data_IF_197175868906
#
_entry.id   IF_197175868906
#
_cell.length_a   1.000
_cell.length_b   1.000
_cell.length_c   1.000
_cell.angle_alpha   90.00
_cell.angle_beta   90.00
_cell.angle_gamma   90.00
#
_symmetry.space_group_name_H-M   'P 1'
#
loop_
_entity.id
_entity.type
_entity.pdbx_description
1 polymer ?
#
# COMPACT_ATOMS: atom_id res chain seq x y z
N UNK A 1 3.51 12.72 -10.67
CA UNK A 1 2.72 11.43 -11.22
C UNK A 1 1.24 12.31 -11.66
N UNK A 2 0.81 12.36 -13.03
CA UNK A 2 -0.64 12.99 -13.49
C UNK A 2 -1.29 12.36 -14.04
N UNK A 3 -2.76 11.75 -13.53
CA UNK A 3 -3.33 10.34 -13.50
C UNK A 3 -4.82 10.74 -13.86
N UNK A 4 -5.57 11.02 -15.41
CA UNK A 4 -6.90 11.23 -15.53
C UNK A 4 -7.52 10.08 -14.59
N UNK A 5 -8.91 10.38 -14.03
CA UNK A 5 -9.51 9.83 -13.59
C UNK A 5 -10.64 8.86 -14.51
N UNK A 6 -10.84 7.44 -14.53
CA UNK A 6 -11.89 7.32 -15.45
C UNK A 6 -13.23 8.16 -15.17
N UNK A 7 -13.74 7.97 -16.28
CA UNK A 7 -15.32 8.55 -16.25
C UNK A 7 -16.52 7.81 -15.14
N UNK A 8 -17.05 8.52 -14.14
CA UNK A 8 -17.93 7.65 -13.96
C UNK A 8 -17.59 7.27 -12.40
N UNK A 9 -15.99 7.05 -12.07
CA UNK A 9 -15.78 6.34 -10.90
C UNK A 9 -15.43 7.70 -9.90
N UNK A 10 -15.40 6.91 -8.85
CA UNK A 10 -14.65 7.60 -7.28
C UNK A 10 -13.25 7.49 -6.95
N UNK A 11 -12.62 7.94 -6.30
CA UNK A 11 -11.03 7.53 -5.66
C UNK A 11 -11.67 7.32 -4.23
N UNK A 12 -10.98 6.15 -3.80
CA UNK A 12 -10.65 5.23 -2.94
C UNK A 12 -9.33 5.85 -2.38
N UNK A 13 -8.99 6.53 -1.06
CA UNK A 13 -7.45 7.37 -0.27
C UNK A 13 -7.25 6.12 0.15
N UNK A 14 -6.79 6.08 1.00
CA UNK A 14 -5.70 5.35 2.17
C UNK A 14 -4.63 5.19 2.29
N UNK A 15 -3.67 5.66 3.59
CA UNK A 15 -1.95 5.48 3.94
C UNK A 15 -1.86 4.67 4.98
N UNK A 16 -1.36 3.96 4.72
CA UNK A 16 -0.72 3.00 5.88
C UNK A 16 1.20 2.98 5.95
N UNK A 17 1.05 2.74 7.08
CA UNK A 17 2.88 2.55 7.45
C UNK A 17 2.63 1.82 8.47
N UNK A 18 3.64 0.29 8.18
CA UNK A 18 4.38 -0.45 9.33
C UNK A 18 5.56 -0.21 9.74
N UNK A 19 5.92 -0.66 11.06
CA UNK A 19 7.15 -1.33 11.57
C UNK A 19 7.23 -2.61 11.18
N UNK A 20 8.74 -2.87 10.55
CA UNK A 20 9.22 -4.54 10.31
C UNK A 20 8.70 -5.63 11.12
N UNK A 21 8.25 -6.20 10.86
CA UNK A 21 7.34 -7.37 11.25
C UNK A 21 8.14 -8.89 11.42
N UNK A 22 9.21 -8.89 9.93
CA UNK A 22 9.90 -9.99 9.70
C UNK A 22 11.41 -9.58 8.89
N UNK A 23 11.81 -10.15 9.58
CA UNK A 23 13.97 -9.87 9.28
C UNK A 23 13.65 -9.95 7.84
N UNK A 24 12.89 -10.29 6.43
CA UNK A 24 13.92 -10.40 5.32
C UNK A 24 12.87 -9.06 4.87
N UNK A 25 14.19 -8.13 4.01
CA UNK A 25 13.34 -6.53 3.94
C UNK A 25 12.97 -7.04 2.99
N UNK A 26 13.17 -7.45 1.75
CA UNK A 26 11.73 -7.72 0.47
C UNK A 26 10.12 -8.36 0.84
N UNK A 27 10.21 -9.56 2.10
CA UNK A 27 9.06 -9.74 2.67
C UNK A 27 8.57 -8.56 2.81
N UNK A 28 9.22 -7.77 3.86
CA UNK A 28 8.20 -6.95 4.90
C UNK A 28 7.93 -5.50 3.65
N UNK A 29 8.73 -5.42 2.56
CA UNK A 29 8.55 -4.55 1.91
C UNK A 29 6.64 -4.89 0.60
N UNK A 30 6.69 -6.40 0.66
CA UNK A 30 5.06 -6.99 0.00
C UNK A 30 4.72 -6.89 1.31
N UNK A 31 4.64 -6.92 2.30
CA UNK A 31 3.58 -7.23 3.66
C UNK A 31 3.07 -5.72 3.77
N UNK A 32 4.02 -4.27 3.90
CA UNK A 32 3.66 -3.46 4.10
C UNK A 32 2.51 -3.01 3.24
N UNK A 33 3.12 -2.98 1.56
CA UNK A 33 2.22 -2.79 0.35
C UNK A 33 1.05 -3.60 0.41
N UNK A 34 0.60 -4.69 0.75
CA UNK A 34 -0.43 -5.81 0.86
C UNK A 34 -1.36 -4.66 1.82
N UNK A 35 -0.84 -4.74 2.84
CA UNK A 35 -1.60 -4.18 3.78
C UNK A 35 -2.37 -2.77 3.30
N UNK A 36 -1.37 -1.76 2.97
CA UNK A 36 -1.48 -0.40 2.32
C UNK A 36 -3.09 -0.83 1.65
N UNK A 37 -2.34 -1.55 0.56
CA UNK A 37 -3.73 -1.69 -0.87
C UNK A 37 -5.03 -2.71 -0.24
N UNK A 38 -4.76 -3.26 0.91
CA UNK A 38 -6.00 -3.92 1.58
C UNK A 38 -7.32 -2.64 1.80
N UNK A 39 -7.35 -1.65 2.50
CA UNK A 39 -8.52 -0.73 2.25
C UNK A 39 -8.93 -0.36 1.04
N UNK A 40 -8.31 -0.29 -0.04
CA UNK A 40 -9.02 0.15 -1.31
C UNK A 40 -9.78 -1.31 -1.52
N UNK A 41 -9.30 -2.57 -1.26
CA UNK A 41 -9.89 -3.67 -2.08
C UNK A 41 -11.31 -4.14 -0.92
N UNK A 42 -10.77 -3.22 0.25
CA UNK A 42 -11.89 -3.64 1.54
C UNK A 42 -13.39 -2.96 1.13
N UNK A 43 -13.06 -1.39 0.17
CA UNK A 43 -14.08 -1.12 -0.04
C UNK A 43 -14.51 -1.32 -1.76
N UNK A 44 -14.53 -2.75 -2.22
CA UNK A 44 -14.93 -2.99 -3.21
C UNK A 44 -14.13 -1.93 -4.37
N UNK A 45 -12.73 -0.93 -3.98
CA UNK A 45 -12.11 -0.67 -5.08
C UNK A 45 -11.28 -1.46 -6.03
N UNK A 46 -10.86 -0.78 -7.15
CA UNK A 46 -9.33 -1.45 -7.29
C UNK A 46 -8.21 -0.33 -7.22
N UNK A 47 -7.06 -1.30 -6.38
CA UNK A 47 -6.05 0.01 -6.57
C UNK A 47 -5.25 0.81 -8.05
N UNK A 48 -5.16 2.08 -7.73
CA UNK A 48 -4.65 2.53 -8.95
C UNK A 48 -3.18 3.12 -9.18
N UNK A 49 -3.02 3.61 -8.13
CA UNK A 49 -1.53 4.28 -7.97
C UNK A 49 -1.49 4.46 -6.64
N UNK A 50 0.00 4.42 -6.30
CA UNK A 50 0.89 4.55 -4.77
C UNK A 50 1.71 5.59 -4.86
N UNK A 51 2.09 6.39 -3.85
CA UNK A 51 3.70 6.18 -3.46
C UNK A 51 4.11 6.09 -2.31
N UNK A 52 5.34 5.74 -2.18
CA UNK A 52 6.02 4.90 -0.98
C UNK A 52 6.42 6.16 0.21
N UNK A 53 5.87 5.61 1.22
CA UNK A 53 6.04 6.49 2.34
C UNK A 53 7.46 6.05 3.35
N UNK A 54 8.35 6.03 3.62
CA UNK A 54 9.60 5.06 4.06
C UNK A 54 10.18 5.84 4.76
N UNK A 55 10.44 5.76 6.00
CA UNK A 55 11.10 6.26 7.48
C UNK A 55 12.22 5.19 7.36
N UNK A 56 14.00 6.04 7.53
CA UNK A 56 14.81 5.29 7.26
C UNK A 56 15.79 5.35 8.42
N UNK A 57 16.14 5.14 9.15
CA UNK A 57 17.13 5.40 10.42
C UNK A 57 18.89 5.68 9.13
N UNK A 58 19.29 6.65 9.67
CA UNK A 58 20.59 7.26 9.45
C UNK A 58 21.47 6.09 9.70
N UNK A 59 22.04 5.34 10.74
CA UNK A 59 22.86 4.69 10.98
C UNK A 59 22.82 3.50 9.53
N UNK A 60 21.38 2.99 9.16
CA UNK A 60 21.28 2.07 8.38
C UNK A 60 21.80 2.58 6.96
N UNK A 61 21.24 3.98 6.78
CA UNK A 61 21.90 5.04 5.53
C UNK A 61 23.38 4.84 5.15
N UNK A 62 23.69 4.86 6.21
CA UNK A 62 25.30 5.33 5.88
C UNK A 62 26.09 3.71 5.90
N UNK A 63 25.97 2.43 6.22
CA UNK A 63 26.33 1.39 6.04
C UNK A 63 24.94 0.14 6.27
N UNK A 64 24.48 -0.28 4.58
CA UNK A 64 23.52 -0.50 4.36
C UNK A 64 24.10 -1.92 3.29
N UNK A 65 25.11 -2.93 4.14
CA UNK A 65 25.66 -3.78 3.05
C UNK A 65 24.93 -4.70 2.40
N UNK A 66 23.27 -4.69 3.15
CA UNK A 66 22.29 -5.28 2.72
C UNK A 66 21.23 -4.92 1.58
N UNK A 67 21.65 -3.89 1.31
CA UNK A 67 20.43 -3.05 0.77
C UNK A 67 19.22 -3.02 0.96
N UNK A 68 19.08 -2.89 2.57
CA UNK A 68 17.68 -2.84 3.13
C UNK A 68 16.55 -2.10 2.35
N UNK A 69 16.98 -1.10 2.39
CA UNK A 69 15.99 0.23 1.49
C UNK A 69 15.65 -0.16 0.34
N UNK A 70 16.50 -0.61 -0.35
CA UNK A 70 16.16 -1.32 -2.07
C UNK A 70 15.32 -2.40 -1.64
N UNK A 71 15.35 -3.19 -0.91
CA UNK A 71 14.59 -4.78 -0.87
C UNK A 71 13.30 -4.19 -0.73
N UNK A 72 13.21 -3.67 0.49
CA UNK A 72 11.79 -3.17 0.60
C UNK A 72 10.85 -2.69 -0.32
N UNK A 73 11.53 -1.55 -1.25
CA UNK A 73 11.27 -0.95 -2.06
C UNK A 73 11.08 -1.66 -3.66
N UNK A 74 11.82 -2.81 -3.48
CA UNK A 74 11.63 -3.61 -4.30
C UNK A 74 10.32 -4.41 -4.23
N UNK A 75 10.05 -5.00 -2.63
CA UNK A 75 9.06 -6.03 -2.11
C UNK A 75 7.83 -5.16 -2.81
N UNK A 76 7.42 -3.61 -2.19
CA UNK A 76 6.39 -3.28 -2.55
C UNK A 76 6.14 -2.88 -4.13
N UNK A 77 7.54 -2.39 -4.54
CA UNK A 77 6.58 -2.93 -6.58
C UNK A 77 6.50 -4.00 -6.91
N UNK A 78 7.31 -5.01 -6.40
CA UNK A 78 6.60 -6.71 -6.59
C UNK A 78 4.82 -6.67 -6.30
N UNK A 79 4.82 -6.35 -5.35
CA UNK A 79 2.91 -6.33 -4.52
C UNK A 79 1.98 -4.80 -5.43
N UNK A 80 2.76 -4.00 -5.49
CA UNK A 80 1.84 -3.32 -6.46
C UNK A 80 1.89 -3.79 -7.99
N UNK A 81 2.55 -4.17 -8.56
CA UNK A 81 2.87 -4.96 -9.69
C UNK A 81 1.38 -6.47 -9.56
N UNK A 82 1.53 -6.70 -8.99
CA UNK A 82 0.58 -8.28 -8.86
C UNK A 82 -0.50 -7.64 -8.63
N UNK A 83 -0.52 -6.40 -8.05
CA UNK A 83 -2.43 -5.40 -7.89
C UNK A 83 -2.50 -5.00 -9.38
N UNK A 84 -1.87 -4.84 -10.13
CA UNK A 84 -2.21 -3.85 -11.18
C UNK A 84 -1.76 -2.73 -11.15
N UNK A 85 -1.36 -2.13 -10.33
CA UNK A 85 -1.58 -1.11 -9.93
C UNK A 85 0.15 0.28 -10.15
N UNK A 86 0.26 1.40 -10.32
CA UNK A 86 1.36 2.27 -10.71
C UNK A 86 1.80 3.20 -9.32
N UNK A 87 3.03 2.60 -9.21
CA UNK A 87 4.24 3.68 -7.97
C UNK A 87 4.59 4.61 -8.86
N UNK A 88 3.51 5.44 -8.40
CA UNK A 88 3.85 7.06 -9.15
C UNK A 88 5.60 7.55 -8.27
N UNK A 89 5.53 7.40 -6.99
CA UNK A 89 6.98 7.91 -6.67
C UNK A 89 6.54 8.06 -5.27
N UNK A 90 7.23 9.06 -4.34
CA UNK A 90 7.20 8.33 -3.07
C UNK A 90 8.18 9.76 -2.48
N UNK A 91 8.60 9.53 -1.13
CA UNK A 91 9.25 9.76 -0.06
C UNK A 91 10.37 8.97 0.90
N UNK A 92 11.43 9.33 1.14
CA UNK A 92 11.89 8.97 2.37
C UNK A 92 12.64 9.74 3.36
N UNK A 93 12.09 9.56 4.75
CA UNK A 93 12.56 10.50 5.82
C UNK A 93 13.56 9.79 6.31
N UNK A 94 14.09 10.55 6.84
CA UNK A 94 15.34 9.97 8.03
C UNK A 94 14.55 9.95 9.36
N UNK A 95 14.31 9.01 9.77
CA UNK A 95 13.75 9.05 11.17
C UNK A 95 14.97 7.93 12.27
N UNK A 96 14.30 8.14 13.66
CA UNK A 96 15.18 6.75 14.49
C UNK A 96 14.85 5.15 14.00
N UNK A 97 13.32 4.76 13.46
CA UNK A 97 12.88 3.62 13.42
C UNK A 97 12.65 3.80 11.93
N UNK A 98 12.64 2.32 11.54
CA UNK A 98 12.53 2.01 10.20
C UNK A 98 11.10 1.48 10.15
N UNK A 99 10.34 2.69 9.13
CA UNK A 99 9.21 2.17 8.92
C UNK A 99 9.11 2.35 7.74
N UNK A 100 7.74 1.81 6.31
CA UNK A 100 7.37 1.45 5.38
C UNK A 100 6.10 1.47 5.50
N UNK A 101 5.46 1.95 3.80
CA UNK A 101 4.08 1.57 3.67
C UNK A 101 3.57 2.88 2.49
N UNK A 102 2.50 2.22 2.23
CA UNK A 102 1.94 3.44 1.03
C UNK A 102 0.71 4.34 1.28
N UNK A 103 1.10 5.48 1.10
CA UNK A 103 -0.17 6.86 0.63
C UNK A 103 -0.81 6.01 -1.08
N UNK A 104 -1.82 5.01 -1.18
CA UNK A 104 -3.15 4.48 -2.48
C UNK A 104 -3.93 5.40 -2.65
N UNK A 105 -3.72 5.54 -3.95
CA UNK A 105 -5.58 5.95 -4.46
C UNK A 105 -5.78 4.74 -5.58
N UNK A 106 -7.04 4.44 -5.49
CA UNK A 106 -7.69 3.42 -5.59
C UNK A 106 -9.26 4.21 -6.82
N UNK A 107 -9.88 3.30 -7.39
CA UNK A 107 -10.94 3.42 -8.11
C UNK A 107 -11.96 2.87 -8.24
N UNK A 108 -13.07 3.18 -7.99
CA UNK A 108 -14.46 2.21 -7.57
C UNK A 108 -15.90 3.63 -8.42
N UNK A 109 -16.25 2.36 -9.23
CA UNK A 109 -17.79 2.95 -8.78
C UNK A 109 -18.75 2.71 -8.15
N UNK A 110 -19.35 4.31 -8.29
CA UNK A 110 -20.40 4.12 -6.51
C UNK A 110 -21.04 3.28 -6.15
N UNK A 111 -21.77 2.79 -7.37
CA UNK A 111 -22.95 1.72 -7.72
C UNK A 111 -22.02 0.07 -6.77
N UNK A 112 -20.66 0.44 -6.80
CA UNK A 112 -20.05 -1.06 -6.35
C UNK A 112 -19.13 -0.82 -4.67
N UNK A 113 -19.75 0.24 -4.49
CA UNK A 113 -18.98 0.97 -3.03
C UNK A 113 -19.43 -0.21 -1.86
N UNK A 114 -18.29 -0.92 -1.43
CA UNK A 114 -18.40 -2.03 -0.01
C UNK A 114 -18.97 -1.13 1.16
N UNK A 115 -19.78 -0.75 1.97
CA UNK A 115 -20.11 0.19 2.58
C UNK A 115 -20.19 -0.59 4.13
N UNK A 116 -19.56 -0.07 5.50
CA UNK A 116 -19.59 -0.46 6.51
C UNK A 116 -20.71 -0.64 7.37
N UNK A 117 -21.85 0.15 6.63
CA UNK A 117 -23.02 0.37 7.01
C UNK A 117 -23.54 -0.94 6.38
N UNK A 118 -23.28 -1.53 5.32
CA UNK A 118 -24.47 -2.50 4.32
C UNK A 118 -24.37 -3.86 4.52
N UNK A 119 -23.84 -4.44 5.81
CA UNK A 119 -24.62 -5.53 6.21
C UNK A 119 -26.14 -5.59 6.45
N UNK A 120 -26.61 -6.88 5.81
CA UNK A 120 -27.73 -7.34 6.28
C UNK A 120 -28.48 -8.45 6.91
N UNK A 121 -29.01 -8.58 7.56
CA UNK A 121 -29.23 -9.86 8.45
C UNK A 121 -29.89 -11.11 6.92
N UNK A 122 -29.28 -12.50 7.50
CA UNK A 122 -29.30 -13.47 6.61
C UNK A 122 -28.40 -13.53 5.46
N UNK A 123 -27.07 -12.57 5.13
CA UNK A 123 -25.90 -12.52 4.80
C UNK A 123 -24.78 -13.68 5.31
N UNK A 124 -24.05 -13.98 4.72
CA UNK A 124 -22.89 -14.98 4.97
C UNK A 124 -21.94 -14.02 5.12
N UNK A 125 -21.20 -14.00 6.43
CA UNK A 125 -19.78 -13.69 7.00
C UNK A 125 -18.94 -14.99 6.33
N UNK A 126 -18.02 -14.80 5.92
CA UNK A 126 -16.42 -15.80 5.34
C UNK A 126 -15.70 -14.57 6.04
N UNK A 127 -14.50 -16.11 6.34
CA UNK A 127 -13.21 -15.59 7.51
C UNK A 127 -12.24 -16.28 5.91
N UNK A 128 -11.31 -15.56 5.55
CA UNK A 128 -10.20 -16.10 4.68
C UNK A 128 -8.72 -16.10 5.27
#
# INVERSE_FOLDING_TARGET
MVLTVPPGCALVQTVDILAPIVNDAFAFGRIAAANALSDVYAMGGQPWSAMNVAFFPQALAEDDPQHILENILRGGLDAMNEAGAVLAGGHTVQDEELKYGLAVTGTIYPSHMARNDGLKAGQTLLLT
#
